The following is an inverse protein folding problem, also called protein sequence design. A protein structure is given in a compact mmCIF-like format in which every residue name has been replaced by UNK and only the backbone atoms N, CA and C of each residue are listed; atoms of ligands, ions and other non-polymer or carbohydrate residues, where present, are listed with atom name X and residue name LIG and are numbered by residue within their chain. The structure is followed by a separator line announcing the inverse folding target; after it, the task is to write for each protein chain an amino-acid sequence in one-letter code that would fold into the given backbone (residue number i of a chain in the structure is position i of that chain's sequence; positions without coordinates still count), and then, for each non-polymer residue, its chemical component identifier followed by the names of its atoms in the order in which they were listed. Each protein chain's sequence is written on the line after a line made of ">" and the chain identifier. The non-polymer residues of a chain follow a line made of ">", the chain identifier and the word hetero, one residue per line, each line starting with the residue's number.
data_IF_037896041291
#
_entry.id   IF_037896041291
#
_cell.length_a   1.000
_cell.length_b   1.000
_cell.length_c   1.000
_cell.angle_alpha   90.00
_cell.angle_beta   90.00
_cell.angle_gamma   90.00
#
_symmetry.space_group_name_H-M   'P 1'
#
loop_
_entity.id
_entity.type
_entity.pdbx_description
1 polymer ?
#
# COMPACT_ATOMS: atom_id res chain seq x y z
N UNK A 1 -25.63 -9.51 6.73
CA UNK A 1 -24.88 -11.04 7.13
C UNK A 1 -24.72 -11.14 8.14
N UNK A 2 -25.93 -12.67 8.10
CA UNK A 2 -24.96 -13.21 10.28
C UNK A 2 -23.47 -13.19 10.12
N UNK A 3 -23.47 -13.59 11.52
CA UNK A 3 -22.19 -13.32 11.94
C UNK A 3 -21.21 -14.57 11.59
N UNK A 4 -22.05 -16.00 11.36
CA UNK A 4 -21.42 -17.30 11.00
C UNK A 4 -21.03 -16.63 8.82
N UNK A 5 -21.86 -16.05 8.79
CA UNK A 5 -21.63 -16.50 6.86
C UNK A 5 -20.40 -15.74 6.36
N UNK A 6 -20.08 -17.24 5.38
CA UNK A 6 -19.02 -16.58 4.45
C UNK A 6 -18.36 -18.59 4.83
N UNK A 7 -17.09 -18.87 3.94
CA UNK A 7 -16.17 -20.32 3.67
C UNK A 7 -14.99 -20.29 4.90
N UNK A 8 -15.66 -21.39 5.56
CA UNK A 8 -14.51 -21.67 7.07
C UNK A 8 -13.76 -22.80 6.76
N UNK A 9 -12.60 -22.75 7.20
CA UNK A 9 -11.76 -24.15 7.23
C UNK A 9 -11.97 -24.51 8.07
N UNK A 10 -12.26 -25.88 8.37
CA UNK A 10 -12.19 -26.53 10.10
C UNK A 10 -11.07 -27.60 9.95
N UNK A 11 -10.12 -26.76 10.85
CA UNK A 11 -8.77 -27.17 11.60
C UNK A 11 -8.97 -28.03 12.91
N UNK A 12 -9.00 -29.51 12.84
CA UNK A 12 -9.29 -30.35 14.33
C UNK A 12 -8.62 -29.94 15.32
N UNK A 13 -8.72 -30.33 16.40
CA UNK A 13 -7.72 -29.87 17.59
C UNK A 13 -7.71 -30.74 18.31
N UNK A 14 -8.69 -31.68 18.67
CA UNK A 14 -8.78 -33.13 19.29
C UNK A 14 -10.15 -33.81 19.22
N UNK A 15 -10.06 -34.77 19.99
CA UNK A 15 -11.08 -35.83 19.99
C UNK A 15 -10.84 -37.10 19.18
N UNK A 16 -12.24 -37.78 19.49
CA UNK A 16 -11.73 -39.09 18.62
C UNK A 16 -12.31 -39.35 17.22
N UNK A 17 -12.32 -37.94 16.43
CA UNK A 17 -12.63 -38.46 15.15
C UNK A 17 -11.09 -38.73 14.87
N UNK A 18 -11.01 -39.65 13.23
CA UNK A 18 -9.76 -39.46 12.64
C UNK A 18 -9.37 -37.76 11.87
N UNK A 19 -8.83 -37.27 11.76
CA UNK A 19 -8.46 -36.10 10.86
C UNK A 19 -9.01 -35.94 9.56
N UNK A 20 -9.81 -35.37 9.38
CA UNK A 20 -10.31 -35.26 7.56
C UNK A 20 -9.40 -33.56 7.48
N UNK A 21 -8.37 -33.85 6.25
CA UNK A 21 -7.88 -32.47 5.68
C UNK A 21 -8.97 -32.47 4.57
N UNK A 22 -8.87 -30.46 4.41
CA UNK A 22 -10.20 -30.20 3.63
C UNK A 22 -11.15 -29.88 3.37
N UNK A 23 -11.74 -29.90 5.13
CA UNK A 23 -13.00 -29.71 5.21
C UNK A 23 -13.04 -28.18 5.66
N UNK A 24 -14.20 -28.16 5.33
CA UNK A 24 -14.62 -26.67 5.17
C UNK A 24 -16.47 -26.53 5.43
N UNK A 25 -16.45 -25.61 6.06
CA UNK A 25 -17.83 -25.06 6.10
C UNK A 25 -18.63 -23.57 5.24
N UNK A 26 -19.88 -24.26 4.71
CA UNK A 26 -19.91 -22.51 4.02
C UNK A 26 -21.19 -22.11 4.48
N UNK A 27 -21.51 -20.84 4.98
CA UNK A 27 -22.86 -20.62 5.54
C UNK A 27 -23.31 -19.43 4.87
N UNK A 28 -24.63 -19.53 5.16
CA UNK A 28 -25.57 -18.45 4.33
C UNK A 28 -26.95 -18.17 5.11
N UNK A 29 -26.79 -17.29 5.81
CA UNK A 29 -28.34 -16.82 6.45
C UNK A 29 -28.34 -17.65 7.68
N UNK A 30 -29.62 -18.73 7.93
CA UNK A 30 -29.76 -19.40 8.54
C UNK A 30 -29.50 -21.06 8.19
N UNK A 31 -28.47 -21.53 7.62
CA UNK A 31 -28.13 -22.82 6.92
C UNK A 31 -26.90 -22.54 6.24
N UNK A 32 -26.58 -23.76 5.89
CA UNK A 32 -24.76 -23.98 5.66
C UNK A 32 -24.47 -25.52 4.89
N UNK A 33 -23.43 -25.67 4.49
CA UNK A 33 -23.05 -27.24 4.64
C UNK A 33 -21.77 -27.72 4.68
N UNK A 34 -21.28 -28.44 5.05
CA UNK A 34 -19.75 -29.32 5.49
C UNK A 34 -19.36 -30.00 4.38
N UNK A 35 -18.66 -29.56 3.78
CA UNK A 35 -17.93 -29.94 2.12
C UNK A 35 -16.45 -30.57 3.05
N UNK A 36 -16.45 -32.29 2.12
CA UNK A 36 -15.00 -32.70 2.22
C UNK A 36 -14.71 -33.01 0.99
N UNK A 37 -13.85 -32.54 0.52
CA UNK A 37 -13.48 -32.95 -1.03
C UNK A 37 -14.59 -32.52 -2.04
N UNK A 38 -14.76 -33.90 -3.12
CA UNK A 38 -15.59 -33.65 -3.90
C UNK A 38 -16.94 -34.09 -3.37
N UNK A 39 -16.81 -34.51 -2.28
CA UNK A 39 -18.51 -35.22 -1.95
C UNK A 39 -19.53 -34.40 -1.87
N UNK A 40 -20.85 -34.73 -1.88
CA UNK A 40 -21.85 -33.62 -1.49
C UNK A 40 -21.95 -33.30 0.13
N UNK A 41 -21.95 -31.81 -0.03
CA UNK A 41 -21.59 -31.23 1.48
C UNK A 41 -22.41 -31.99 2.34
N UNK A 42 -22.67 -31.50 3.72
CA UNK A 42 -23.58 -32.45 4.91
C UNK A 42 -24.08 -31.37 5.00
N UNK A 43 -25.60 -31.07 4.71
CA UNK A 43 -26.34 -30.15 5.32
C UNK A 43 -26.78 -29.05 6.89
N UNK A 44 -26.76 -28.48 7.25
CA UNK A 44 -27.14 -28.19 8.55
C UNK A 44 -27.66 -26.84 8.52
N UNK A 45 -28.06 -26.25 9.77
CA UNK A 45 -28.91 -25.29 9.97
C UNK A 45 -28.53 -24.26 11.10
N UNK A 46 -28.37 -23.45 10.88
CA UNK A 46 -28.23 -22.61 11.74
C UNK A 46 -28.91 -22.07 12.97
N UNK A 47 -28.45 -22.21 14.36
CA UNK A 47 -29.27 -21.75 15.35
C UNK A 47 -28.35 -21.04 16.22
N UNK A 48 -28.33 -19.54 16.44
CA UNK A 48 -27.44 -18.87 16.95
C UNK A 48 -26.10 -19.08 16.58
N UNK A 49 -25.23 -20.10 17.91
CA UNK A 49 -24.07 -20.84 17.40
C UNK A 49 -23.51 -21.87 17.43
N UNK A 50 -25.19 -22.52 16.73
CA UNK A 50 -24.71 -24.11 17.21
C UNK A 50 -25.21 -24.21 15.56
N UNK A 51 -24.77 -25.26 14.72
CA UNK A 51 -24.99 -26.07 13.54
C UNK A 51 -25.62 -27.66 14.16
N UNK A 52 -26.63 -27.51 13.67
CA UNK A 52 -27.74 -28.75 13.25
C UNK A 52 -27.57 -29.46 12.50
N UNK A 53 -27.32 -30.44 12.19
CA UNK A 53 -26.66 -31.40 11.22
C UNK A 53 -28.13 -32.32 10.68
N UNK A 54 -28.84 -31.87 9.27
CA UNK A 54 -29.91 -32.78 8.72
C UNK A 54 -29.66 -33.91 8.32
N UNK A 55 -31.02 -34.62 7.80
CA UNK A 55 -30.76 -36.41 7.84
C UNK A 55 -29.53 -36.82 6.60
N UNK A 56 -28.98 -37.54 6.53
CA UNK A 56 -28.75 -38.63 7.71
C UNK A 56 -28.41 -38.57 9.08
N UNK A 57 -27.26 -37.48 8.87
CA UNK A 57 -26.56 -36.94 10.45
C UNK A 57 -27.68 -36.07 11.58
N UNK A 58 -28.59 -36.48 11.41
CA UNK A 58 -29.82 -36.20 13.04
C UNK A 58 -29.09 -36.71 14.12
N UNK A 59 -29.29 -35.52 14.70
CA UNK A 59 -28.30 -35.79 16.02
C UNK A 59 -26.89 -35.04 16.50
N UNK A 60 -26.58 -35.17 15.25
CA UNK A 60 -24.85 -34.38 15.15
C UNK A 60 -25.18 -32.50 15.92
N UNK A 61 -24.35 -32.12 16.84
CA UNK A 61 -24.81 -30.62 16.65
C UNK A 61 -22.98 -30.15 16.80
N UNK A 62 -22.55 -28.83 15.60
CA UNK A 62 -21.51 -28.24 16.40
C UNK A 62 -21.77 -27.24 17.22
N UNK A 63 -21.18 -27.13 18.23
CA UNK A 63 -21.39 -25.69 18.90
C UNK A 63 -20.10 -24.87 18.84
N UNK A 64 -20.22 -23.89 18.50
CA UNK A 64 -19.34 -22.70 18.30
C UNK A 64 -19.56 -21.59 19.60
N UNK A 65 -18.26 -21.26 19.66
CA UNK A 65 -17.86 -20.49 20.76
C UNK A 65 -16.89 -19.28 20.09
N UNK A 66 -16.88 -18.05 20.29
CA UNK A 66 -15.87 -16.54 19.33
C UNK A 66 -14.68 -17.59 20.37
N UNK A 67 -13.93 -16.87 19.39
CA UNK A 67 -12.06 -17.08 19.44
C UNK A 67 -11.39 -15.76 18.78
N UNK A 68 -10.39 -15.25 19.09
CA UNK A 68 -9.62 -13.86 18.34
C UNK A 68 -9.96 -13.62 16.97
N UNK A 69 -9.53 -14.75 16.32
CA UNK A 69 -9.96 -14.43 14.82
C UNK A 69 -11.10 -14.90 14.06
N UNK A 70 -11.84 -15.81 14.78
CA UNK A 70 -13.52 -16.77 14.26
C UNK A 70 -13.85 -17.87 15.54
N UNK A 71 -13.68 -18.77 15.12
CA UNK A 71 -14.26 -19.86 15.83
C UNK A 71 -13.59 -20.90 16.68
N UNK A 72 -13.86 -21.44 17.97
CA UNK A 72 -13.63 -22.80 18.26
C UNK A 72 -14.72 -23.57 18.31
N UNK A 73 -15.06 -24.85 18.12
CA UNK A 73 -16.13 -25.72 18.18
C UNK A 73 -16.06 -26.97 18.79
N UNK A 74 -17.44 -27.27 19.07
CA UNK A 74 -17.43 -28.76 20.21
C UNK A 74 -17.98 -29.06 19.12
N UNK A 75 -18.01 -31.13 18.45
CA UNK A 75 -18.88 -31.36 17.74
C UNK A 75 -19.57 -32.61 18.96
N UNK A 76 -20.94 -32.46 19.01
CA UNK A 76 -21.41 -33.52 20.00
C UNK A 76 -22.68 -33.89 18.99
N UNK A 77 -22.89 -35.48 20.10
CA UNK A 77 -23.89 -36.28 19.09
C UNK A 77 -24.45 -36.86 20.58
N UNK A 78 -25.77 -36.65 20.58
CA UNK A 78 -26.45 -37.03 21.49
C UNK A 78 -26.71 -36.05 23.21
N UNK A 79 -25.98 -35.26 22.89
CA UNK A 79 -25.48 -34.01 23.59
C UNK A 79 -23.66 -34.34 24.42
N UNK A 80 -23.04 -35.56 23.78
CA UNK A 80 -22.16 -35.81 24.25
C UNK A 80 -20.93 -35.40 23.24
N UNK A 81 -19.86 -34.78 23.77
CA UNK A 81 -18.79 -34.35 23.34
C UNK A 81 -17.81 -35.42 22.33
N UNK A 82 -17.21 -35.36 21.22
CA UNK A 82 -16.74 -36.24 20.44
C UNK A 82 -15.65 -35.82 20.10
N UNK A 83 -15.07 -34.30 19.34
CA UNK A 83 -14.51 -33.43 19.05
C UNK A 83 -14.33 -32.24 18.93
N UNK A 84 -13.00 -31.82 18.85
CA UNK A 84 -12.64 -30.37 18.89
C UNK A 84 -12.29 -29.72 17.29
N UNK A 85 -12.15 -28.55 17.32
CA UNK A 85 -12.04 -28.06 16.26
C UNK A 85 -11.95 -26.12 16.67
N UNK A 86 -11.36 -25.87 15.44
CA UNK A 86 -11.34 -24.29 14.83
C UNK A 86 -11.88 -23.81 13.45
N UNK A 87 -12.58 -23.54 13.68
CA UNK A 87 -12.92 -22.53 12.39
C UNK A 87 -12.09 -21.52 11.69
N UNK A 88 -11.30 -21.52 10.99
CA UNK A 88 -11.03 -20.24 10.59
C UNK A 88 -11.21 -19.73 8.96
N UNK A 89 -11.82 -18.55 8.93
CA UNK A 89 -12.73 -17.83 7.61
C UNK A 89 -11.59 -17.89 6.81
N UNK A 90 -12.00 -18.66 5.47
CA UNK A 90 -11.46 -18.91 4.23
C UNK A 90 -11.81 -16.96 3.23
N UNK A 91 -10.99 -16.48 2.84
CA UNK A 91 -11.26 -15.00 2.57
C UNK A 91 -11.74 -15.33 1.10
N UNK A 92 -12.62 -15.30 0.23
CA UNK A 92 -13.17 -15.35 -0.90
C UNK A 92 -11.87 -14.68 -2.10
N UNK A 93 -12.02 -15.06 -3.23
CA UNK A 93 -10.80 -14.91 -3.95
C UNK A 93 -10.67 -13.02 -4.01
N UNK A 94 -12.16 -12.35 -4.29
CA UNK A 94 -12.22 -10.91 -4.02
C UNK A 94 -12.28 -10.30 -2.88
N UNK A 95 -12.07 -10.95 -1.83
CA UNK A 95 -11.66 -10.48 -0.62
C UNK A 95 -10.46 -10.37 -0.65
N UNK A 96 -9.46 -11.46 -0.97
CA UNK A 96 -7.70 -11.22 -1.08
C UNK A 96 -7.43 -10.71 -1.90
N UNK A 97 -7.75 -10.02 -3.53
CA UNK A 97 -7.55 -9.39 -4.08
C UNK A 97 -7.90 -8.26 -3.63
N UNK A 98 -9.27 -7.67 -2.86
CA UNK A 98 -9.10 -6.58 -1.91
C UNK A 98 -8.00 -6.46 -1.23
N UNK A 99 -7.70 -7.33 -0.53
CA UNK A 99 -6.35 -7.07 0.51
C UNK A 99 -5.03 -6.51 -0.20
N UNK A 100 -4.76 -7.53 -1.09
CA UNK A 100 -3.78 -7.41 -1.71
C UNK A 100 -3.61 -5.66 -2.68
N UNK A 101 -4.60 -5.44 -3.02
CA UNK A 101 -4.72 -4.02 -3.94
C UNK A 101 -4.31 -3.04 -2.42
N UNK A 102 -4.94 -3.20 -1.19
CA UNK A 102 -5.23 -2.15 -0.37
C UNK A 102 -3.49 -2.29 -0.26
N UNK A 103 -2.68 -3.25 -0.44
CA UNK A 103 -1.43 -3.72 0.02
C UNK A 103 -0.16 -2.80 -0.59
N UNK A 104 -1.03 -2.70 -2.04
CA UNK A 104 0.06 -2.35 -2.69
C UNK A 104 -0.12 -0.83 -2.80
N UNK A 105 -1.24 -0.54 -2.88
CA UNK A 105 -1.76 1.08 -2.63
C UNK A 105 -1.16 1.70 -1.08
N UNK A 106 -0.61 1.14 -0.13
CA UNK A 106 -0.22 1.58 0.97
C UNK A 106 1.01 1.60 0.70
N UNK A 107 1.90 0.45 0.22
CA UNK A 107 3.58 0.71 -0.68
C UNK A 107 3.59 1.26 -1.31
N UNK A 108 2.99 2.23 -2.11
CA UNK A 108 3.14 3.23 -3.51
C UNK A 108 2.67 4.77 -2.48
N UNK A 109 2.32 5.02 -1.45
CA UNK A 109 1.82 6.03 -0.70
C UNK A 109 3.28 5.73 0.34
N UNK A 110 3.71 4.86 0.68
CA UNK A 110 4.84 4.74 1.47
C UNK A 110 6.52 5.58 0.43
N UNK A 111 5.99 4.65 -0.66
CA UNK A 111 7.22 4.95 -2.14
C UNK A 111 6.92 6.78 -2.19
N UNK A 112 6.05 7.41 -2.28
CA UNK A 112 6.16 8.50 -2.41
C UNK A 112 6.48 9.42 -1.18
N UNK A 113 5.70 8.96 -0.13
CA UNK A 113 6.84 9.76 1.39
C UNK A 113 8.08 9.54 0.98
N UNK A 114 8.26 8.27 0.57
CA UNK A 114 10.69 8.53 0.67
C UNK A 114 11.07 9.18 -0.32
N UNK A 115 9.94 9.39 -1.58
CA UNK A 115 10.48 10.02 -2.54
C UNK A 115 10.84 11.32 -1.86
N UNK A 116 9.65 12.15 -1.10
CA UNK A 116 9.61 13.58 -1.22
C UNK A 116 10.91 13.67 0.20
N UNK A 117 10.87 13.05 1.00
CA UNK A 117 12.15 13.08 1.32
C UNK A 117 13.48 12.71 0.60
N UNK A 118 13.78 12.25 -0.19
CA UNK A 118 14.64 12.26 -0.93
C UNK A 118 14.86 13.37 -1.60
N UNK A 119 13.73 14.33 -2.09
CA UNK A 119 14.09 15.46 -3.03
C UNK A 119 14.20 16.40 -1.90
N UNK A 120 13.49 16.76 -0.77
CA UNK A 120 13.75 17.45 0.05
C UNK A 120 15.54 17.61 0.31
N UNK A 121 16.23 16.27 0.92
CA UNK A 121 17.45 16.15 0.59
C UNK A 121 18.32 16.80 -0.73
N UNK A 122 17.81 16.54 -1.92
CA UNK A 122 18.49 17.25 -2.65
C UNK A 122 18.11 18.74 -2.84
N UNK A 123 17.02 19.19 -2.85
CA UNK A 123 17.08 20.33 -2.62
C UNK A 123 17.57 21.08 -1.60
N UNK A 124 18.07 20.75 -0.33
CA UNK A 124 18.72 21.12 0.61
C UNK A 124 19.95 21.42 0.34
N UNK A 125 20.60 20.67 -0.69
CA UNK A 125 22.03 20.29 -1.97
C UNK A 125 22.24 21.21 -2.43
N UNK A 126 21.35 21.50 -3.31
CA UNK A 126 21.12 22.80 -4.25
C UNK A 126 20.70 23.97 -4.20
N UNK A 127 20.07 24.34 -2.20
CA UNK A 127 20.39 25.60 -2.18
C UNK A 127 21.84 25.68 -1.75
N UNK A 128 22.49 24.76 -0.45
CA UNK A 128 23.78 25.60 -0.41
C UNK A 128 24.76 25.56 -1.55
N UNK A 129 24.66 24.70 -2.56
CA UNK A 129 25.53 24.65 -3.87
C UNK A 129 25.35 26.07 -4.78
N UNK A 130 24.54 26.38 -4.65
CA UNK A 130 23.98 27.24 -5.97
C UNK A 130 24.32 28.94 -5.54
N UNK A 131 25.04 29.98 -6.66
CA UNK A 131 24.97 31.26 -5.91
C UNK A 131 24.31 31.91 -6.49
N UNK A 132 23.68 31.88 -7.61
CA UNK A 132 22.35 32.75 -8.01
C UNK A 132 21.21 32.56 -7.17
N UNK A 133 21.15 34.21 -6.52
CA UNK A 133 20.08 33.98 -5.42
C UNK A 133 18.50 33.79 -6.40
N UNK A 134 18.14 34.06 -7.29
CA UNK A 134 16.77 34.05 -8.20
C UNK A 134 16.71 32.69 -7.91
N UNK A 135 17.45 31.52 -8.55
CA UNK A 135 17.67 29.92 -8.39
C UNK A 135 17.52 29.13 -7.13
N UNK A 136 18.43 29.93 -6.15
CA UNK A 136 18.28 30.36 -4.67
C UNK A 136 16.81 29.90 -4.44
N UNK A 137 15.92 31.13 -4.99
CA UNK A 137 14.81 31.54 -4.26
C UNK A 137 13.54 30.16 -4.64
N UNK A 138 13.65 30.13 -6.03
CA UNK A 138 12.99 29.33 -5.90
C UNK A 138 12.72 27.80 -5.62
N UNK A 139 14.09 27.16 -5.40
CA UNK A 139 14.22 26.20 -4.57
C UNK A 139 13.70 26.06 -3.36
N UNK A 140 14.25 27.12 -2.52
CA UNK A 140 13.21 27.51 -1.61
C UNK A 140 12.17 27.71 -1.16
N UNK A 141 11.54 28.05 -1.94
CA UNK A 141 10.02 27.92 -2.95
C UNK A 141 9.21 26.49 -2.76
N UNK A 142 9.95 25.64 -3.76
CA UNK A 142 9.78 23.91 -4.19
C UNK A 142 9.93 23.46 -2.66
N UNK A 143 10.84 23.50 -2.11
CA UNK A 143 11.13 22.91 -0.71
C UNK A 143 10.07 23.01 0.30
N UNK A 144 9.38 24.30 0.33
CA UNK A 144 8.60 24.48 0.95
C UNK A 144 6.86 23.65 0.17
N UNK A 145 7.05 23.39 -0.83
CA UNK A 145 5.84 22.32 -1.53
C UNK A 145 6.07 21.34 -1.40
N UNK A 146 7.60 20.72 -1.68
CA UNK A 146 7.62 19.38 -1.45
C UNK A 146 7.61 18.72 0.59
N UNK A 147 7.68 19.66 1.51
CA UNK A 147 7.62 19.57 2.93
C UNK A 147 5.71 19.06 2.86
N UNK A 148 5.19 20.27 2.20
CA UNK A 148 3.78 19.92 2.05
C UNK A 148 3.22 18.63 1.64
N UNK A 149 4.01 18.60 0.78
CA UNK A 149 3.23 16.75 0.01
C UNK A 149 3.81 15.71 0.89
N UNK A 150 4.93 15.41 0.93
CA UNK A 150 5.29 15.17 2.03
C UNK A 150 4.70 14.52 3.40
N UNK A 151 3.73 15.73 3.89
CA UNK A 151 2.96 15.41 4.88
C UNK A 151 1.75 15.50 4.46
N UNK A 152 0.61 15.74 3.46
CA UNK A 152 -0.27 14.96 3.01
C UNK A 152 0.07 13.59 2.46
N UNK A 153 1.22 12.90 2.39
CA UNK A 153 1.20 11.65 2.07
C UNK A 153 1.46 10.36 2.99
N UNK A 154 2.36 11.33 4.21
CA UNK A 154 2.40 11.03 5.62
C UNK A 154 1.02 10.99 5.68
N UNK A 155 -0.19 11.95 6.17
CA UNK A 155 -1.65 11.77 6.70
C UNK A 155 -2.22 10.66 5.91
N UNK A 156 -2.22 10.37 4.67
CA UNK A 156 -2.20 9.06 3.85
C UNK A 156 -2.26 7.33 4.58
N UNK A 157 -0.32 7.67 4.69
CA UNK A 157 0.11 6.36 5.44
C UNK A 157 -0.57 6.49 6.40
N UNK A 158 -0.99 7.06 7.89
CA UNK A 158 -1.91 7.13 9.16
C UNK A 158 -2.96 6.86 8.84
N UNK A 159 -3.99 7.10 7.74
CA UNK A 159 -5.47 6.80 7.60
C UNK A 159 -5.23 5.27 6.91
N UNK A 160 -4.24 4.92 6.78
CA UNK A 160 -3.79 3.05 6.68
C UNK A 160 -3.57 2.35 7.88
N UNK A 161 -3.00 3.21 9.13
CA UNK A 161 -2.62 2.65 10.11
C UNK A 161 -1.48 2.17 9.68
N UNK A 162 -0.39 2.21 8.87
CA UNK A 162 0.52 2.69 8.43
C UNK A 162 1.53 3.50 9.06
N UNK A 163 3.01 3.58 9.06
CA UNK A 163 3.93 4.01 9.50
C UNK A 163 5.10 4.27 8.04
N UNK A 164 5.42 5.62 7.71
CA UNK A 164 6.85 5.51 7.04
C UNK A 164 7.60 4.46 7.18
N UNK A 165 8.01 3.44 6.73
CA UNK A 165 9.34 2.51 6.70
C UNK A 165 10.31 2.95 6.70
N UNK A 166 11.20 2.89 8.22
CA UNK A 166 12.26 3.25 8.46
C UNK A 166 13.35 2.95 7.77
N UNK A 167 13.21 1.88 6.55
CA UNK A 167 14.40 1.58 5.75
C UNK A 167 13.71 0.93 4.24
N UNK A 168 13.46 2.14 3.72
CA UNK A 168 14.15 1.48 1.94
C UNK A 168 15.10 2.64 1.99
N UNK A 169 15.87 2.00 1.70
CA UNK A 169 17.19 2.96 0.70
C UNK A 169 17.02 3.19 -0.29
N UNK A 170 16.88 4.08 -1.17
CA UNK A 170 16.35 3.79 -2.31
C UNK A 170 16.58 3.10 -3.31
N UNK A 171 16.33 2.18 -3.76
CA UNK A 171 16.88 1.22 -4.84
C UNK A 171 15.87 1.29 -6.00
N UNK A 172 17.05 2.21 -7.11
CA UNK A 172 16.38 2.45 -8.08
C UNK A 172 16.66 3.54 -8.55
N UNK A 173 15.72 4.84 -9.38
CA UNK A 173 16.16 5.52 -9.98
C UNK A 173 16.13 7.15 -9.37
N UNK A 174 15.22 7.15 -7.77
CA UNK A 174 15.48 8.26 -7.27
C UNK A 174 16.82 8.05 -6.15
N UNK A 175 17.31 7.00 -5.91
CA UNK A 175 18.70 6.40 -5.31
C UNK A 175 19.68 6.76 -6.59
N UNK A 176 19.64 6.91 -7.65
CA UNK A 176 20.81 7.10 -8.89
C UNK A 176 20.98 9.13 -9.10
N UNK A 177 19.25 9.29 -8.86
CA UNK A 177 19.57 11.02 -9.20
C UNK A 177 20.16 11.59 -7.92
N UNK A 178 19.52 10.90 -6.57
CA UNK A 178 20.16 11.40 -5.55
C UNK A 178 21.84 11.48 -5.33
N UNK A 179 22.47 10.34 -6.00
CA UNK A 179 24.24 10.00 -5.98
C UNK A 179 24.77 10.82 -6.88
N UNK A 180 23.83 11.07 -8.09
CA UNK A 180 24.73 11.95 -8.81
C UNK A 180 24.31 13.63 -8.54
N UNK A 181 23.75 13.99 -7.67
CA UNK A 181 23.63 14.80 -7.07
C UNK A 181 24.58 15.11 -5.76
N UNK A 182 24.95 14.12 -5.01
CA UNK A 182 26.00 14.02 -3.86
C UNK A 182 27.45 14.03 -4.47
N UNK A 183 27.52 13.84 -5.91
CA UNK A 183 29.10 13.87 -6.62
C UNK A 183 29.08 15.07 -6.32
N UNK A 184 29.68 15.91 -5.57
CA UNK A 184 30.89 17.09 -5.51
C UNK A 184 31.65 17.09 -6.48
N UNK A 185 32.25 16.49 -7.19
CA UNK A 185 33.81 16.20 -7.88
C UNK A 185 33.50 17.07 -9.06
N UNK A 186 32.66 17.86 -9.78
CA UNK A 186 32.67 18.29 -11.30
C UNK A 186 32.36 19.55 -11.15
N UNK A 187 32.80 20.20 -12.13
CA UNK A 187 32.70 21.50 -11.92
C UNK A 187 31.50 22.15 -12.36
N UNK A 188 30.93 21.82 -13.27
CA UNK A 188 29.23 22.63 -13.54
C UNK A 188 28.25 22.31 -12.52
N UNK A 189 27.81 23.08 -11.98
CA UNK A 189 26.70 23.25 -10.57
C UNK A 189 25.77 23.31 -11.22
N UNK A 190 25.31 24.22 -12.42
CA UNK A 190 24.00 24.96 -12.53
C UNK A 190 23.29 23.88 -13.34
N UNK A 191 23.89 23.78 -14.78
CA UNK A 191 23.28 22.38 -15.96
C UNK A 191 22.76 21.63 -15.32
N UNK A 192 23.71 20.92 -14.79
CA UNK A 192 23.48 19.92 -13.95
C UNK A 192 22.69 19.65 -12.97
N UNK A 193 22.50 20.37 -12.15
CA UNK A 193 20.82 20.77 -11.50
C UNK A 193 19.90 20.82 -11.82
N UNK A 194 20.03 21.87 -12.92
CA UNK A 194 18.34 21.96 -13.46
C UNK A 194 18.23 20.66 -14.63
N UNK A 195 18.99 19.83 -14.97
CA UNK A 195 18.75 18.97 -15.58
C UNK A 195 18.38 17.59 -14.57
N UNK A 196 18.94 17.44 -13.43
CA UNK A 196 18.97 16.25 -12.27
C UNK A 196 17.32 16.79 -11.36
N UNK A 197 17.43 18.10 -11.37
CA UNK A 197 15.72 18.53 -10.73
C UNK A 197 15.00 18.30 -11.91
N UNK A 198 14.50 18.57 -13.21
CA UNK A 198 14.30 18.43 -14.22
C UNK A 198 13.69 16.89 -14.51
N UNK A 199 14.96 16.12 -14.36
CA UNK A 199 14.78 14.29 -14.41
C UNK A 199 13.67 13.76 -12.92
N UNK A 200 13.84 14.57 -11.85
CA UNK A 200 13.22 14.62 -10.94
C UNK A 200 12.11 14.67 -10.66
N UNK A 201 11.66 15.89 -11.13
CA UNK A 201 9.95 16.64 -11.75
C UNK A 201 9.47 15.43 -12.01
N UNK A 202 9.74 14.78 -13.63
CA UNK A 202 9.00 13.96 -14.19
C UNK A 202 8.85 12.39 -13.58
N UNK A 203 10.01 12.50 -12.52
CA UNK A 203 10.03 11.29 -11.83
C UNK A 203 8.90 11.25 -10.92
N UNK A 204 8.29 12.58 -10.30
CA UNK A 204 7.79 12.64 -9.29
C UNK A 204 6.38 12.54 -9.82
N UNK A 205 5.77 13.64 -11.04
CA UNK A 205 4.92 13.51 -11.53
C UNK A 205 4.31 11.81 -12.22
N UNK A 206 5.02 11.07 -12.71
CA UNK A 206 4.81 9.48 -12.96
C UNK A 206 4.53 8.98 -11.70
N UNK A 207 4.98 8.73 -10.47
CA UNK A 207 4.71 8.38 -9.22
C UNK A 207 3.33 8.83 -8.80
N UNK A 208 2.93 9.82 -8.90
CA UNK A 208 1.86 10.37 -8.34
C UNK A 208 0.84 9.79 -9.61
N UNK A 209 0.86 10.05 -10.95
CA UNK A 209 -0.12 9.42 -12.03
C UNK A 209 -0.21 7.99 -11.61
N UNK A 210 0.88 7.17 -11.16
CA UNK A 210 0.40 6.02 -11.16
C UNK A 210 -0.24 5.69 -9.48
N UNK A 211 0.15 6.48 -8.60
CA UNK A 211 -0.23 6.48 -7.06
C UNK A 211 -1.86 6.88 -7.67
N UNK A 212 -2.25 8.17 -7.94
CA UNK A 212 -3.50 8.38 -8.43
C UNK A 212 -4.44 7.36 -8.34
N UNK A 213 -4.15 6.53 -9.95
CA UNK A 213 -4.51 5.18 -10.54
C UNK A 213 -4.83 3.94 -9.66
N UNK A 214 -3.80 3.83 -8.38
CA UNK A 214 -3.91 2.78 -7.79
C UNK A 214 -5.24 3.26 -6.39
N UNK A 215 -5.00 4.28 -6.24
CA UNK A 215 -5.99 4.58 -5.31
C UNK A 215 -7.69 4.77 -5.94
N UNK A 216 -7.25 5.18 -6.84
CA UNK A 216 -9.12 5.16 -7.69
C UNK A 216 -9.48 3.53 -7.39
N UNK A 217 -8.56 2.61 -8.26
CA UNK A 217 -8.72 1.01 -8.32
C UNK A 217 -9.06 0.51 -6.62
N UNK A 218 -8.70 1.36 -5.67
CA UNK A 218 -8.37 0.37 -4.80
C UNK A 218 -9.90 1.58 -3.58
N UNK A 219 -10.76 2.49 -4.04
CA UNK A 219 -11.59 2.85 -3.68
C UNK A 219 -11.10 4.36 -2.75
N UNK A 220 -9.90 4.41 -2.88
CA UNK A 220 -9.50 5.66 -1.84
C UNK A 220 -9.58 6.59 -2.34
N UNK A 221 -10.81 7.49 -2.32
CA UNK A 221 -10.42 9.24 -3.63
C UNK A 221 -10.23 9.65 -2.62
N UNK A 222 -9.36 9.87 -1.63
CA UNK A 222 -8.81 10.77 -0.59
C UNK A 222 -7.47 10.49 -1.05
N UNK A 223 -6.72 9.71 -1.24
CA UNK A 223 -5.54 9.39 -1.52
C UNK A 223 -5.26 10.00 -2.82
N UNK A 224 -6.09 9.62 -3.94
CA UNK A 224 -6.38 9.92 -5.54
C UNK A 224 -6.12 11.49 -5.86
N UNK A 225 -6.82 12.51 -4.83
CA UNK A 225 -6.88 13.73 -4.66
C UNK A 225 -5.75 14.79 -3.94
N UNK A 226 -4.97 13.42 -3.10
CA UNK A 226 -3.95 14.39 -2.81
C UNK A 226 -2.77 14.00 -3.80
N UNK A 227 -2.90 13.19 -4.47
CA UNK A 227 -1.94 12.56 -5.91
C UNK A 227 -2.08 13.67 -6.67
N UNK A 228 -3.31 13.63 -6.98
CA UNK A 228 -3.56 14.61 -8.32
C UNK A 228 -3.30 16.55 -8.34
N UNK A 229 -3.47 16.48 -6.58
CA UNK A 229 -2.75 17.88 -6.16
C UNK A 229 -0.99 18.14 -6.25
N UNK A 230 -0.11 17.29 -5.73
CA UNK A 230 0.70 17.30 -5.81
C UNK A 230 1.43 17.26 -7.02
N UNK A 231 1.09 16.00 -8.08
CA UNK A 231 1.27 16.21 -8.99
C UNK A 231 1.19 17.61 -10.32
N UNK A 232 0.06 18.21 -9.77
CA UNK A 232 0.00 19.36 -10.72
C UNK A 232 1.00 20.59 -10.03
N UNK A 233 1.41 20.46 -8.77
CA UNK A 233 2.22 21.01 -8.41
C UNK A 233 3.59 20.94 -8.96
N UNK A 234 3.90 19.73 -9.14
CA UNK A 234 5.45 19.28 -10.15
C UNK A 234 5.29 19.26 -11.52
N UNK A 235 3.80 19.54 -12.45
CA UNK A 235 3.74 19.75 -13.84
C UNK A 235 4.44 21.07 -13.54
N UNK A 236 3.98 22.06 -12.74
CA UNK A 236 4.44 23.45 -12.57
C UNK A 236 5.57 23.97 -12.26
N UNK A 237 6.36 23.24 -11.53
CA UNK A 237 8.06 23.27 -11.44
C UNK A 237 8.72 22.61 -12.63
N UNK A 238 8.04 21.26 -13.33
CA UNK A 238 8.69 20.94 -14.79
C UNK A 238 8.62 22.10 -15.67
N UNK A 239 7.66 22.56 -15.28
CA UNK A 239 7.54 23.88 -16.54
C UNK A 239 8.05 25.01 -16.45
N UNK A 240 8.31 25.42 -15.07
CA UNK A 240 9.49 26.61 -15.12
C UNK A 240 10.98 25.89 -15.11
N UNK A 241 11.28 24.99 -14.98
CA UNK A 241 12.50 24.59 -15.53
C UNK A 241 12.88 24.45 -16.96
N UNK A 242 11.48 24.26 -17.70
CA UNK A 242 11.99 23.95 -18.99
C UNK A 242 11.54 25.10 -19.84
N UNK A 243 10.99 26.45 -18.95
CA UNK A 243 11.25 27.57 -19.11
C UNK A 243 12.39 28.73 -19.50
N UNK A 244 13.82 27.78 -18.61
CA UNK A 244 14.93 28.34 -18.51
C UNK A 244 15.72 27.53 -19.05
N UNK A 245 16.08 26.97 -19.67
CA UNK A 245 16.74 26.13 -20.09
C UNK A 245 18.17 27.29 -20.84
N UNK A 246 17.86 28.11 -21.35
CA UNK A 246 18.92 28.98 -22.00
C UNK A 246 19.99 29.75 -20.72
N UNK A 247 19.09 30.39 -19.63
CA UNK A 247 19.95 30.19 -18.48
C UNK A 247 21.11 29.69 -17.61
N UNK A 248 20.12 28.44 -17.42
CA UNK A 248 20.80 27.39 -16.90
C UNK A 248 22.21 26.88 -18.12
N UNK A 249 21.88 27.21 -19.17
CA UNK A 249 23.04 26.78 -20.07
C UNK A 249 24.36 27.97 -20.35
N UNK A 250 23.78 29.50 -20.32
CA UNK A 250 24.38 30.52 -19.58
C UNK A 250 25.28 30.48 -18.34
N UNK A 251 24.67 30.15 -17.14
CA UNK A 251 25.79 29.71 -16.01
C UNK A 251 26.27 28.59 -16.10
N UNK A 252 26.43 27.85 -16.73
CA UNK A 252 27.10 26.67 -17.21
C UNK A 252 28.25 26.72 -17.66
N UNK A 253 28.14 27.81 -18.70
CA UNK A 253 29.17 27.96 -19.82
C UNK A 253 29.88 29.17 -18.57
N UNK A 254 29.67 29.61 -18.09
CA UNK A 254 30.04 31.18 -16.58
C UNK A 254 31.04 30.14 -15.61
N UNK A 255 30.24 29.06 -15.34
CA UNK A 255 31.36 28.11 -14.32
C UNK A 255 32.25 27.50 -14.83
N UNK A 256 32.53 27.51 -16.33
CA UNK A 256 33.70 26.76 -16.67
C UNK A 256 34.72 27.66 -17.21
N UNK A 257 34.44 29.13 -17.12
CA UNK A 257 35.04 30.42 -17.34
C UNK A 257 34.86 30.80 -19.06
N UNK A 258 33.89 29.91 -19.79
CA UNK A 258 33.51 30.46 -20.79
C UNK A 258 32.77 31.75 -20.80
N UNK A 259 33.14 32.78 -21.74
CA UNK A 259 31.91 33.88 -21.94
C UNK A 259 31.71 34.22 -23.29
N UNK A 260 30.77 34.06 -23.67
CA UNK A 260 29.64 33.45 -24.85
C UNK A 260 28.99 35.54 -25.17
N UNK A 261 29.94 35.96 -26.87
CA UNK A 261 29.44 36.82 -26.92
C UNK A 261 28.35 37.02 -27.78
#
# INVERSE_FOLDING_TARGET
>A
MGELDGVWEVKRTGGALPPLLGVRKEISGGAGTTNVGPLPGVPFDVVGLSLRYRAPFVGFVDVLERDEQGYRGRATFGGREFGKFELKRIKTGGEMASDQLKEQLVKHIDEAYAMEQNVMRMLDRMIETTEDPEIKNELREHKLETERHAERIQQRLEAHSARPSMVREAGGIAGALLKSVLDLTRGEKAGRNARDGYATEHLEIASYQLLERIAQRAGDEETAEVARQNRKDEEAMAKKLDAHWDKFAELSLKEEGVTVY
#
